data_IF_604247737732
#
_entry.id   IF_604247737732
#
_cell.length_a   1.000
_cell.length_b   1.000
_cell.length_c   1.000
_cell.angle_alpha   90.00
_cell.angle_beta   90.00
_cell.angle_gamma   90.00
#
_symmetry.space_group_name_H-M   'P 1'
#
loop_
_entity.id
_entity.type
_entity.pdbx_description
1 polymer ?
#
# COMPACT_ATOMS: atom_id res chain seq x y z
N UNK A 1 13.20 -21.82 -0.93
CA UNK A 1 11.48 -21.40 -1.28
C UNK A 1 10.71 -20.36 -1.71
N UNK A 2 11.36 -19.55 -3.06
CA UNK A 2 11.76 -18.64 -2.93
C UNK A 2 11.20 -17.81 -4.37
N UNK A 3 9.82 -18.78 -4.49
CA UNK A 3 9.01 -18.44 -6.19
C UNK A 3 7.86 -18.18 -5.67
N UNK A 4 7.58 -16.77 -4.84
CA UNK A 4 5.87 -16.62 -4.70
C UNK A 4 5.94 -14.98 -4.48
N UNK A 5 6.64 -14.71 -5.16
CA UNK A 5 6.29 -12.42 -5.13
C UNK A 5 6.82 -12.34 -6.74
N UNK A 6 6.35 -12.67 -7.99
CA UNK A 6 6.53 -12.11 -9.17
C UNK A 6 5.59 -12.01 -10.33
N UNK A 7 4.87 -13.22 -9.62
CA UNK A 7 3.35 -13.61 -10.53
C UNK A 7 2.28 -12.72 -10.44
N UNK A 8 2.29 -11.25 -11.79
CA UNK A 8 1.15 -10.49 -12.10
C UNK A 8 1.31 -9.35 -11.72
N UNK A 9 2.49 -8.44 -11.91
CA UNK A 9 2.56 -7.17 -12.23
C UNK A 9 1.64 -6.29 -13.11
N UNK A 10 0.73 -6.99 -13.75
CA UNK A 10 -0.47 -6.68 -15.19
C UNK A 10 -1.29 -5.24 -14.51
N UNK A 11 -0.86 -4.16 -14.24
CA UNK A 11 -1.00 -2.83 -13.67
C UNK A 11 -1.61 -2.70 -12.44
N UNK A 12 -1.20 -3.15 -11.25
CA UNK A 12 -2.06 -2.77 -10.32
C UNK A 12 -1.31 -1.21 -9.79
N UNK A 13 -1.82 -0.26 -9.43
CA UNK A 13 -1.48 1.09 -9.12
C UNK A 13 -1.26 1.05 -7.58
N UNK A 14 -0.51 1.56 -6.73
CA UNK A 14 -0.46 1.52 -5.80
C UNK A 14 -1.68 3.06 -4.96
N UNK A 15 -2.84 2.65 -4.12
CA UNK A 15 -3.68 3.60 -3.90
C UNK A 15 -3.44 4.32 -2.53
N UNK A 16 -2.92 3.18 -1.32
CA UNK A 16 -2.22 4.10 -0.01
C UNK A 16 -1.42 3.15 0.46
N UNK A 17 0.02 3.68 0.95
CA UNK A 17 0.71 2.92 1.74
C UNK A 17 0.33 3.58 3.37
N UNK A 18 0.85 2.69 3.85
CA UNK A 18 0.48 2.30 5.90
C UNK A 18 2.27 2.21 6.48
N UNK A 19 2.21 2.86 6.84
CA UNK A 19 3.36 3.72 7.93
C UNK A 19 3.40 3.07 9.04
N UNK A 20 4.13 2.44 9.69
CA UNK A 20 4.50 2.11 11.25
C UNK A 20 5.25 3.81 11.45
N UNK A 21 4.95 4.51 12.89
CA UNK A 21 5.83 5.39 12.85
C UNK A 21 6.32 5.33 14.12
N UNK A 22 7.30 5.18 15.06
CA UNK A 22 7.87 5.05 16.07
C UNK A 22 9.09 5.71 16.35
N UNK A 23 9.33 6.34 17.09
CA UNK A 23 10.37 7.36 17.69
C UNK A 23 10.62 8.30 16.79
N UNK A 24 10.22 8.86 15.65
CA UNK A 24 10.41 9.65 14.38
C UNK A 24 11.25 8.85 13.18
N UNK A 25 11.22 7.72 13.38
CA UNK A 25 11.11 6.90 12.34
C UNK A 25 9.61 6.51 11.45
N UNK A 26 10.03 6.34 10.23
CA UNK A 26 8.82 5.91 9.64
C UNK A 26 9.08 4.46 9.04
N UNK A 27 8.24 3.60 8.86
CA UNK A 27 8.61 2.29 8.00
C UNK A 27 7.55 1.83 7.25
N UNK A 28 7.51 1.12 6.08
CA UNK A 28 6.40 0.82 5.57
C UNK A 28 6.23 -0.55 5.74
N UNK A 29 4.98 -0.63 6.36
CA UNK A 29 3.87 -1.82 6.45
C UNK A 29 3.13 -2.67 5.85
N UNK A 30 2.74 -1.60 4.99
CA UNK A 30 1.61 -2.04 4.30
C UNK A 30 1.58 -1.36 2.95
N UNK A 31 1.73 -2.00 1.54
CA UNK A 31 0.79 -1.33 0.25
C UNK A 31 -0.71 -1.48 0.04
N UNK A 32 -1.60 -1.09 -0.36
CA UNK A 32 -2.59 -1.28 -0.80
C UNK A 32 -2.75 -0.70 -1.91
N UNK A 33 -2.82 -1.57 -3.59
CA UNK A 33 -3.19 -1.73 -4.68
C UNK A 33 -4.63 -1.65 -5.15
N UNK A 34 -4.59 -0.74 -5.93
CA UNK A 34 -6.05 -0.88 -6.89
C UNK A 34 -5.60 -2.13 -8.08
N UNK A 35 -6.44 -2.87 -8.64
CA UNK A 35 -6.30 -3.57 -9.37
C UNK A 35 -6.90 -3.16 -10.43
N UNK A 36 -6.76 -3.71 -11.75
CA UNK A 36 -7.24 -2.98 -13.02
C UNK A 36 -8.68 -3.29 -12.94
N UNK A 37 -9.39 -3.94 -12.31
CA UNK A 37 -10.85 -4.16 -11.54
C UNK A 37 -11.37 -3.47 -11.45
N UNK A 38 -10.64 -2.57 -10.73
CA UNK A 38 -11.25 -1.38 -9.56
C UNK A 38 -11.11 -1.80 -8.20
N UNK A 39 -11.08 -3.38 -7.81
CA UNK A 39 -10.63 -3.83 -6.64
C UNK A 39 -9.65 -3.47 -5.78
N UNK A 40 -9.12 -3.54 -4.27
CA UNK A 40 -8.66 -3.08 -3.87
C UNK A 40 -7.80 -4.56 -3.25
N UNK A 41 -6.62 -4.44 -3.15
CA UNK A 41 -5.53 -5.90 -2.49
C UNK A 41 -4.41 -4.85 -1.44
N UNK A 42 -4.51 -5.05 -0.35
CA UNK A 42 -3.71 -4.62 0.79
C UNK A 42 -3.00 -6.03 0.92
N UNK A 43 -1.44 -5.58 0.95
CA UNK A 43 0.01 -6.49 0.76
C UNK A 43 0.57 -5.92 2.39
N UNK A 44 0.41 -6.91 3.72
CA UNK A 44 1.34 -6.38 4.45
C UNK A 44 2.64 -6.99 4.05
N UNK A 45 3.66 -6.00 4.70
CA UNK A 45 5.30 -6.31 4.53
C UNK A 45 5.99 -7.01 5.69
N UNK A 46 5.34 -6.73 6.61
CA UNK A 46 5.91 -6.94 7.97
C UNK A 46 4.72 -8.28 8.54
N UNK A 47 5.24 -9.21 9.91
CA UNK A 47 3.96 -10.21 10.27
C UNK A 47 3.00 -9.20 10.85
N UNK A 48 1.99 -10.15 10.92
CA UNK A 48 0.50 -9.32 11.85
C UNK A 48 1.06 -9.29 13.68
N UNK A 49 1.63 -10.03 14.28
CA UNK A 49 2.15 -9.54 15.42
C UNK A 49 2.81 -8.68 15.68
N UNK A 50 3.91 -7.74 14.41
CA UNK A 50 4.85 -6.77 13.95
C UNK A 50 3.74 -5.38 13.82
N UNK A 51 2.34 -5.91 13.77
CA UNK A 51 1.90 -4.21 14.04
C UNK A 51 1.05 -3.92 14.88
N UNK A 52 2.23 -3.16 15.55
CA UNK A 52 2.16 -2.30 16.62
C UNK A 52 2.46 -1.02 16.46
N UNK A 53 1.98 0.15 17.77
CA UNK A 53 1.77 1.54 17.48
C UNK A 53 1.09 2.23 16.64
N UNK A 54 1.79 3.49 16.31
CA UNK A 54 0.77 4.16 15.68
C UNK A 54 0.70 3.86 14.32
N UNK A 55 0.06 3.63 13.39
CA UNK A 55 0.11 3.20 11.95
C UNK A 55 -0.66 4.98 11.40
N UNK A 56 0.20 5.35 10.26
CA UNK A 56 -0.11 6.84 9.17
C UNK A 56 -0.75 5.99 8.39
N UNK A 57 -1.30 6.32 7.36
CA UNK A 57 -2.01 6.07 5.96
C UNK A 57 -1.65 7.06 4.95
N UNK A 58 -0.73 6.50 4.58
CA UNK A 58 -0.88 7.85 2.97
C UNK A 58 -1.34 7.62 1.80
N UNK A 59 -2.00 8.45 1.46
CA UNK A 59 -3.13 8.34 0.08
C UNK A 59 -2.18 8.61 -1.04
N UNK A 60 -1.60 8.08 -1.97
CA UNK A 60 -0.69 8.14 -3.35
C UNK A 60 -1.31 8.23 -4.45
N UNK A 61 -2.37 8.47 -4.34
CA UNK A 61 -3.56 8.42 -5.31
C UNK A 61 -3.19 10.19 -6.00
N UNK A 62 -2.78 10.01 -7.61
CA UNK A 62 -2.74 11.61 -7.78
C UNK A 62 -3.53 11.81 -8.51
N UNK A 63 -4.59 12.68 -7.66
CA UNK A 63 -5.55 13.60 -8.41
C UNK A 63 -5.96 12.87 -9.17
N UNK A 64 -7.68 12.63 -9.49
CA UNK A 64 -8.11 13.03 -10.62
C UNK A 64 -7.82 14.17 -11.78
N UNK A 65 -7.71 14.24 -12.95
CA UNK A 65 -7.51 15.68 -12.90
C UNK A 65 -9.01 16.39 -13.26
N UNK A 66 -9.10 17.23 -13.08
CA UNK A 66 -10.31 17.79 -12.62
C UNK A 66 -11.02 18.11 -13.93
N UNK A 67 -12.23 17.52 -14.56
CA UNK A 67 -13.19 17.99 -15.41
C UNK A 67 -13.71 19.39 -15.35
N UNK A 68 -12.49 20.29 -15.98
CA UNK A 68 -12.57 21.67 -16.08
C UNK A 68 -13.66 21.63 -16.78
N UNK A 69 -15.06 22.81 -16.43
CA UNK A 69 -16.86 23.15 -16.71
C UNK A 69 -16.83 23.15 -18.08
#
# INVERSE_FOLDING_TARGET
>A
MDDVVRSSAKLSIIDRRVWRIDCGNRELVAERYRTVSGRFRTVWLVPEENLRGVLWVEVVEETPIDPSP
#
